data_IF_608810485044
#
_entry.id   IF_608810485044
#
_cell.length_a   1.000
_cell.length_b   1.000
_cell.length_c   1.000
_cell.angle_alpha   90.00
_cell.angle_beta   90.00
_cell.angle_gamma   90.00
#
_symmetry.space_group_name_H-M   'P 1'
#
loop_
_entity.id
_entity.type
_entity.pdbx_description
1 polymer ?
#
# COMPACT_ATOMS: atom_id res chain seq x y z
N UNK A 1 -11.59 1.85 -16.06
CA UNK A 1 -10.56 0.40 -15.43
C UNK A 1 -11.12 -0.45 -16.92
N UNK A 2 -12.55 -0.47 -17.50
CA UNK A 2 -12.69 -1.64 -18.63
C UNK A 2 -11.62 -1.45 -19.72
N UNK A 3 -10.94 -0.36 -20.44
CA UNK A 3 -10.05 0.50 -21.22
C UNK A 3 -8.76 0.04 -21.05
N UNK A 4 -8.08 -0.83 -20.05
CA UNK A 4 -6.45 -1.77 -20.02
C UNK A 4 -7.09 -3.17 -19.69
N UNK A 5 -8.40 -3.88 -19.09
CA UNK A 5 -9.06 -5.07 -19.04
C UNK A 5 -8.12 -6.18 -20.42
N UNK A 6 -6.69 -6.84 -20.53
CA UNK A 6 -6.98 -8.39 -21.43
C UNK A 6 -7.43 -9.19 -20.66
N UNK A 7 -7.35 -9.52 -19.31
CA UNK A 7 -7.93 -10.74 -18.90
C UNK A 7 -9.55 -10.69 -18.01
N UNK A 8 -10.06 -11.81 -18.15
CA UNK A 8 -11.58 -12.11 -17.46
C UNK A 8 -11.18 -11.84 -16.46
N UNK A 9 -11.92 -11.80 -15.51
CA UNK A 9 -11.50 -11.16 -14.02
C UNK A 9 -11.37 -12.56 -13.28
N UNK A 10 -12.39 -13.84 -13.50
CA UNK A 10 -11.41 -14.89 -12.88
C UNK A 10 -10.05 -15.30 -13.13
N UNK A 11 -9.62 -14.89 -14.00
CA UNK A 11 -8.38 -15.51 -13.92
C UNK A 11 -7.53 -14.88 -13.47
N UNK A 12 -7.86 -13.43 -12.98
CA UNK A 12 -6.88 -12.60 -12.21
C UNK A 12 -6.84 -13.13 -10.80
N UNK A 13 -8.29 -13.64 -10.41
CA UNK A 13 -7.93 -13.63 -8.95
C UNK A 13 -7.76 -15.22 -8.67
N UNK A 14 -7.52 -15.90 -10.02
CA UNK A 14 -7.28 -17.96 -9.89
C UNK A 14 -5.90 -17.85 -8.89
N UNK A 15 -5.12 -17.52 -9.24
CA UNK A 15 -3.67 -17.35 -8.38
C UNK A 15 -3.75 -16.80 -7.20
N UNK A 16 -4.36 -15.75 -6.23
CA UNK A 16 -4.70 -15.54 -5.18
C UNK A 16 -5.27 -16.00 -4.30
N UNK A 17 -6.44 -16.90 -4.67
CA UNK A 17 -7.77 -17.53 -4.05
C UNK A 17 -6.49 -19.10 -4.06
N UNK A 18 -6.28 -19.66 -5.14
CA UNK A 18 -5.15 -21.01 -4.75
C UNK A 18 -4.24 -20.54 -3.70
N UNK A 19 -3.21 -19.50 -3.98
CA UNK A 19 -2.68 -19.67 -2.65
C UNK A 19 -3.42 -19.17 -1.27
N UNK A 20 -4.19 -18.47 -1.45
CA UNK A 20 -4.89 -18.62 0.56
C UNK A 20 -5.74 -19.40 0.47
N UNK A 21 -6.13 -20.11 -0.06
CA UNK A 21 -6.82 -21.56 0.42
C UNK A 21 -5.73 -22.50 0.70
N UNK A 22 -4.69 -23.28 -0.48
CA UNK A 22 -4.53 -24.01 0.09
C UNK A 22 -3.01 -23.64 0.62
N UNK A 23 -2.35 -22.38 1.42
CA UNK A 23 -2.00 -21.86 1.90
C UNK A 23 -0.58 -21.53 1.34
N UNK A 24 0.76 -20.79 2.04
CA UNK A 24 2.08 -21.17 1.56
C UNK A 24 2.81 -21.22 2.83
N UNK A 25 3.73 -21.49 2.88
CA UNK A 25 5.07 -21.74 3.50
C UNK A 25 5.51 -19.88 4.01
N UNK A 26 5.61 -19.85 5.33
CA UNK A 26 5.67 -18.70 5.98
C UNK A 26 7.41 -18.43 5.03
N UNK A 27 7.52 -17.50 4.40
CA UNK A 27 8.89 -16.41 4.14
C UNK A 27 9.73 -16.12 5.34
N UNK A 28 10.63 -15.60 5.63
CA UNK A 28 11.56 -14.72 6.62
C UNK A 28 10.63 -13.38 6.82
N UNK A 29 10.46 -12.93 5.67
CA UNK A 29 9.53 -11.53 5.82
C UNK A 29 8.24 -11.51 6.16
N UNK A 30 7.39 -12.56 5.95
CA UNK A 30 6.15 -12.72 7.39
C UNK A 30 6.43 -13.32 8.89
N UNK A 31 7.55 -14.14 9.05
CA UNK A 31 7.57 -14.32 10.12
C UNK A 31 8.37 -12.86 11.15
N UNK A 32 9.20 -12.14 10.47
CA UNK A 32 9.61 -11.06 11.24
C UNK A 32 8.06 -10.34 11.20
N UNK A 33 7.08 -10.12 10.56
CA UNK A 33 5.92 -9.18 10.14
C UNK A 33 5.00 -9.86 11.46
N UNK A 34 5.13 -11.04 11.75
CA UNK A 34 4.42 -12.12 12.63
C UNK A 34 4.64 -11.77 14.01
N UNK A 35 6.38 -11.79 13.94
CA UNK A 35 6.82 -11.40 15.53
C UNK A 35 6.63 -10.02 15.63
N UNK A 36 6.46 -9.04 15.10
CA UNK A 36 6.35 -7.43 15.84
C UNK A 36 5.51 -7.24 15.59
N UNK A 37 4.29 -7.83 15.02
CA UNK A 37 2.43 -8.06 15.47
C UNK A 37 2.20 -8.64 16.33
N UNK A 38 3.13 -9.73 17.08
CA UNK A 38 2.87 -11.24 17.78
C UNK A 38 1.48 -10.59 18.79
N UNK A 39 1.61 -9.44 19.62
CA UNK A 39 0.66 -9.07 20.49
C UNK A 39 -0.66 -8.68 20.11
N UNK A 40 -0.76 -8.21 19.07
CA UNK A 40 -1.81 -7.94 17.88
C UNK A 40 -2.91 -8.97 17.68
N UNK A 41 -2.08 -9.96 17.03
CA UNK A 41 -2.33 -10.92 16.44
C UNK A 41 -2.74 -12.48 17.54
N UNK A 42 -2.25 -12.43 18.62
CA UNK A 42 -2.52 -13.06 20.08
C UNK A 42 -3.95 -12.51 20.33
N UNK A 43 -3.94 -10.88 20.53
CA UNK A 43 -5.26 -10.29 21.51
C UNK A 43 -6.45 -10.72 20.43
N UNK A 44 -6.16 -10.53 19.17
CA UNK A 44 -7.97 -11.11 18.22
C UNK A 44 -7.79 -12.16 18.11
N UNK A 45 -9.17 -12.49 18.61
CA UNK A 45 -9.59 -14.24 18.13
C UNK A 45 -9.80 -14.51 16.21
N UNK A 46 -9.99 -13.19 15.41
CA UNK A 46 -9.50 -13.57 14.10
C UNK A 46 -8.34 -13.68 13.51
N UNK A 47 -7.43 -12.99 14.11
CA UNK A 47 -6.19 -13.11 13.85
C UNK A 47 -5.67 -14.12 14.55
N UNK A 48 -5.72 -14.72 15.74
CA UNK A 48 -5.42 -15.60 16.48
C UNK A 48 -5.53 -17.15 16.07
N UNK A 49 -6.96 -17.29 15.36
CA UNK A 49 -7.33 -18.69 14.29
C UNK A 49 -6.54 -18.38 13.24
N UNK A 50 -5.91 -17.18 12.45
CA UNK A 50 -5.24 -17.20 11.27
C UNK A 50 -4.07 -17.36 11.12
N UNK A 51 -3.02 -16.97 12.60
CA UNK A 51 -1.77 -16.75 12.64
C UNK A 51 -1.27 -18.00 13.66
N UNK A 52 -2.06 -18.89 14.06
CA UNK A 52 -1.31 -19.84 15.62
C UNK A 52 -1.97 -21.25 15.05
N UNK A 53 -1.27 -22.05 15.51
CA UNK A 53 -1.47 -23.32 15.10
C UNK A 53 -1.47 -24.24 17.24
N UNK A 54 -2.49 -24.79 17.81
CA UNK A 54 -2.36 -25.16 18.67
C UNK A 54 -2.09 -24.07 19.85
N UNK A 55 -2.82 -23.22 19.56
CA UNK A 55 -2.50 -21.83 20.76
C UNK A 55 -0.70 -21.22 20.15
N UNK A 56 -0.03 -21.71 19.47
CA UNK A 56 1.44 -21.07 19.13
C UNK A 56 1.59 -20.26 17.93
N UNK A 57 1.80 -19.18 17.63
CA UNK A 57 2.15 -18.15 16.46
C UNK A 57 2.99 -19.91 15.44
N UNK A 58 2.57 -19.07 14.31
CA UNK A 58 2.89 -20.08 13.19
C UNK A 58 4.20 -18.92 12.84
N UNK A 59 5.80 -19.78 12.70
CA UNK A 59 6.83 -19.40 11.91
C UNK A 59 6.96 -19.52 11.12
N UNK A 60 8.42 -19.07 10.31
CA UNK A 60 9.38 -19.21 9.49
C UNK A 60 9.23 -20.69 8.90
N UNK A 61 8.55 -21.03 7.98
CA UNK A 61 8.52 -23.12 7.62
C UNK A 61 7.54 -23.23 7.82
N UNK A 62 6.62 -22.66 8.37
CA UNK A 62 5.14 -23.59 8.38
C UNK A 62 4.31 -22.84 7.68
N UNK A 63 3.42 -23.40 7.35
CA UNK A 63 2.06 -23.66 6.37
C UNK A 63 1.01 -22.74 7.22
N UNK A 64 0.98 -21.48 6.29
CA UNK A 64 0.14 -20.66 6.23
C UNK A 64 -1.25 -20.60 5.57
N UNK A 65 -2.69 -20.06 5.78
CA UNK A 65 -3.36 -20.82 5.10
C UNK A 65 -4.95 -19.71 5.60
N UNK A 66 -4.81 -18.82 3.99
CA UNK A 66 -6.14 -17.49 4.66
C UNK A 66 -7.80 -17.89 4.37
N UNK A 67 -8.71 -19.35 4.26
CA UNK A 67 -9.81 -19.82 3.84
C UNK A 67 -11.05 -18.61 3.83
N UNK A 68 -10.92 -17.80 4.93
CA UNK A 68 -11.76 -16.45 4.65
C UNK A 68 -11.38 -15.31 3.67
N UNK A 69 -9.96 -15.31 3.29
CA UNK A 69 -9.77 -14.38 2.19
C UNK A 69 -10.12 -15.35 0.99
N UNK A 70 -9.81 -16.44 0.60
CA UNK A 70 -10.24 -17.27 -0.53
C UNK A 70 -11.45 -17.21 -0.39
N UNK A 71 -12.19 -17.04 0.29
CA UNK A 71 -14.23 -16.81 -0.05
C UNK A 71 -13.99 -15.31 -0.13
N UNK A 72 -13.98 -14.82 0.03
CA UNK A 72 -13.99 -12.98 -0.01
C UNK A 72 -13.42 -12.84 -1.50
N UNK A 73 -12.20 -13.37 -2.07
CA UNK A 73 -11.51 -13.19 -3.46
C UNK A 73 -12.42 -13.93 -4.55
N UNK A 74 -13.44 -15.12 -3.85
CA UNK A 74 -14.01 -15.57 -5.26
C UNK A 74 -15.58 -15.11 -5.08
N UNK A 75 -16.18 -14.33 -3.97
CA UNK A 75 -17.24 -13.48 -4.30
C UNK A 75 -16.62 -13.00 -5.23
N UNK A 76 -15.78 -12.01 -4.81
CA UNK A 76 -15.40 -10.89 -5.91
C UNK A 76 -15.14 -11.35 -7.24
N UNK A 77 -14.13 -12.27 -7.84
CA UNK A 77 -14.22 -13.00 -8.84
C UNK A 77 -15.56 -13.64 -9.86
N UNK A 78 -16.61 -14.25 -9.03
CA UNK A 78 -17.84 -14.33 -9.39
C UNK A 78 -18.46 -13.42 -9.78
N UNK A 79 -18.99 -12.14 -8.82
CA UNK A 79 -19.33 -10.85 -9.20
C UNK A 79 -18.59 -10.20 -10.60
N UNK A 80 -17.39 -10.75 -10.99
CA UNK A 80 -16.85 -9.87 -11.86
C UNK A 80 -16.64 -8.03 -11.90
N UNK A 81 -16.78 -7.86 -10.66
CA UNK A 81 -16.99 -6.49 -10.48
C UNK A 81 -16.38 -6.43 -8.51
N UNK A 82 -16.32 -5.47 -8.20
CA UNK A 82 -15.84 -4.87 -6.79
C UNK A 82 -17.44 -4.55 -6.32
N UNK A 83 -17.85 -5.01 -6.32
CA UNK A 83 -19.63 -4.60 -6.21
C UNK A 83 -19.67 -5.23 -4.70
N UNK A 84 -19.36 -6.62 -4.86
CA UNK A 84 -19.50 -7.17 -3.65
C UNK A 84 -18.96 -6.59 -2.18
N UNK A 85 -17.69 -5.84 -2.42
CA UNK A 85 -16.87 -5.23 -1.44
C UNK A 85 -17.59 -3.75 -1.36
N UNK A 86 -18.17 -3.19 -1.97
CA UNK A 86 -18.49 -1.73 -1.93
C UNK A 86 -20.25 -1.47 -1.24
N UNK A 87 -21.02 -2.57 -1.91
CA UNK A 87 -22.37 -3.02 -2.39
C UNK A 87 -23.09 -3.85 -1.73
N UNK A 88 -22.49 -5.19 -1.36
CA UNK A 88 -22.65 -6.17 -1.12
C UNK A 88 -22.10 -7.09 0.40
N UNK A 89 -22.55 -8.34 0.20
CA UNK A 89 -22.90 -9.16 1.45
C UNK A 89 -20.94 -8.26 2.20
N UNK A 90 -20.40 -7.97 1.56
CA UNK A 90 -18.61 -8.05 2.57
C UNK A 90 -18.87 -6.53 3.08
N UNK A 91 -19.61 -5.64 2.55
CA UNK A 91 -19.51 -4.41 2.94
C UNK A 91 -20.43 -4.33 3.91
N UNK A 92 -21.17 -5.48 4.58
CA UNK A 92 -22.51 -5.25 5.66
C UNK A 92 -21.65 -5.99 6.85
N UNK A 93 -20.74 -6.83 6.69
CA UNK A 93 -20.09 -7.51 7.18
C UNK A 93 -18.90 -6.68 7.79
N UNK A 94 -17.75 -6.06 7.00
CA UNK A 94 -16.70 -4.81 7.20
C UNK A 94 -17.65 -4.15 8.25
N UNK A 95 -18.32 -3.47 7.67
CA UNK A 95 -19.65 -2.04 8.19
C UNK A 95 -19.26 -2.63 10.16
N UNK A 96 -20.38 -4.43 9.87
CA UNK A 96 -20.31 -4.53 10.92
C UNK A 96 -19.54 -4.73 12.34
N UNK A 97 -18.39 -5.53 11.45
CA UNK A 97 -16.87 -5.74 12.43
C UNK A 97 -16.37 -4.05 12.61
N UNK A 98 -16.24 -3.37 11.86
CA UNK A 98 -15.45 -2.11 12.20
C UNK A 98 -15.96 -1.31 13.28
N UNK A 99 -17.87 -1.54 13.26
CA UNK A 99 -18.55 -0.77 14.34
C UNK A 99 -18.39 -1.78 15.50
N UNK A 100 -18.44 -3.12 16.11
CA UNK A 100 -18.12 -3.55 16.61
C UNK A 100 -16.88 -3.55 17.37
N UNK A 101 -15.75 -2.99 16.84
CA UNK A 101 -14.75 -2.81 17.22
C UNK A 101 -14.51 -0.82 17.54
N UNK A 102 -15.63 -0.35 17.88
CA UNK A 102 -15.52 1.11 17.85
C UNK A 102 -15.71 2.12 17.28
N UNK A 103 -15.29 1.72 16.09
CA UNK A 103 -14.99 2.12 14.37
C UNK A 103 -16.71 3.01 14.06
N UNK A 104 -16.07 4.32 13.34
CA UNK A 104 -17.47 5.19 12.58
C UNK A 104 -18.12 4.62 11.06
N UNK A 105 -17.13 3.86 10.45
CA UNK A 105 -17.30 3.34 9.27
C UNK A 105 -19.35 3.05 9.01
N UNK A 106 -19.46 3.24 7.73
CA UNK A 106 -20.74 3.12 7.51
C UNK A 106 -21.17 2.76 5.87
N UNK A 107 -22.41 2.30 5.80
CA UNK A 107 -22.41 1.32 4.69
C UNK A 107 -22.60 2.81 3.23
N UNK A 108 -23.00 3.54 3.22
CA UNK A 108 -22.60 4.56 2.75
C UNK A 108 -21.46 5.41 2.06
N UNK A 109 -20.33 5.11 3.18
CA UNK A 109 -18.73 5.25 2.92
C UNK A 109 -18.42 4.78 1.67
N UNK A 110 -18.63 3.21 1.90
CA UNK A 110 -18.30 2.10 0.94
C UNK A 110 -18.92 2.43 -0.17
N UNK A 111 -20.66 2.58 -0.20
CA UNK A 111 -21.09 3.06 -1.20
C UNK A 111 -20.78 3.75 -2.14
N UNK A 112 -20.50 4.85 -1.64
CA UNK A 112 -19.95 6.05 -2.08
C UNK A 112 -18.73 6.45 -2.78
N UNK A 113 -17.89 5.66 -2.52
CA UNK A 113 -16.41 5.44 -2.39
C UNK A 113 -16.32 5.40 -4.19
N UNK A 114 -15.41 6.59 -4.64
CA UNK A 114 -15.45 6.74 -6.26
C UNK A 114 -13.62 6.41 -6.17
N UNK A 115 -13.11 5.88 -7.43
CA UNK A 115 -11.74 5.84 -7.53
C UNK A 115 -11.40 6.89 -8.12
N UNK A 116 -10.44 7.78 -8.07
CA UNK A 116 -10.74 8.96 -8.42
C UNK A 116 -9.01 9.02 -9.53
N UNK A 117 -9.28 9.32 -10.78
CA UNK A 117 -8.19 9.16 -11.90
C UNK A 117 -7.24 10.75 -11.86
N UNK A 118 -5.73 10.53 -11.82
CA UNK A 118 -5.16 11.95 -11.36
C UNK A 118 -4.00 11.48 -12.59
N UNK A 119 -3.49 12.50 -13.08
CA UNK A 119 -2.46 12.59 -13.68
C UNK A 119 -1.31 12.24 -13.44
N UNK A 120 0.14 11.77 -13.27
CA UNK A 120 1.15 11.35 -12.70
C UNK A 120 1.82 13.22 -12.81
N UNK A 121 2.26 12.71 -11.31
CA UNK A 121 2.99 14.57 -11.30
C UNK A 121 4.24 14.22 -11.90
N UNK A 122 4.95 14.79 -13.10
CA UNK A 122 5.84 14.81 -13.81
C UNK A 122 7.01 15.93 -13.33
N UNK A 123 8.50 15.36 -13.24
CA UNK A 123 9.61 15.92 -12.74
C UNK A 123 10.97 16.03 -13.88
N UNK A 124 11.35 16.85 -14.70
CA UNK A 124 12.48 16.59 -14.86
C UNK A 124 13.89 15.99 -14.19
N UNK A 125 14.42 15.27 -14.91
CA UNK A 125 15.48 14.63 -14.33
C UNK A 125 16.62 14.54 -15.03
N UNK A 126 17.36 15.18 -15.02
CA UNK A 126 18.48 15.64 -16.67
C UNK A 126 17.89 15.55 -18.18
N UNK A 127 18.47 14.28 -18.72
CA UNK A 127 17.47 13.76 -19.55
C UNK A 127 16.10 13.24 -19.56
N UNK A 128 15.56 13.08 -18.63
CA UNK A 128 15.00 11.95 -18.19
C UNK A 128 13.59 12.51 -17.45
N UNK A 129 12.40 12.23 -17.67
CA UNK A 129 11.13 12.74 -17.19
C UNK A 129 10.85 11.51 -16.16
N UNK A 130 10.68 11.91 -14.56
CA UNK A 130 10.32 11.11 -13.67
C UNK A 130 8.89 10.93 -13.62
N UNK A 131 7.74 10.39 -13.53
CA UNK A 131 6.82 10.25 -13.47
C UNK A 131 6.29 9.28 -12.37
N UNK A 132 5.73 10.34 -11.51
CA UNK A 132 5.21 9.92 -9.47
C UNK A 132 3.88 10.70 -9.56
N UNK A 133 3.30 9.78 -8.51
CA UNK A 133 2.10 9.69 -8.02
C UNK A 133 2.31 11.13 -7.16
N UNK A 134 0.82 12.18 -7.75
CA UNK A 134 0.41 13.57 -6.98
C UNK A 134 -0.08 13.03 -5.47
N UNK A 135 0.27 14.08 -4.62
CA UNK A 135 -0.79 14.44 -4.08
C UNK A 135 -2.03 13.50 -3.87
N UNK A 136 -2.25 13.54 -2.47
CA UNK A 136 -1.92 12.75 -1.16
C UNK A 136 -0.46 12.58 -0.84
N UNK A 137 -0.12 11.26 -2.14
CA UNK A 137 1.15 10.68 -1.68
C UNK A 137 2.19 11.26 -1.53
N UNK A 138 3.25 10.56 -1.08
CA UNK A 138 4.61 11.45 -1.17
C UNK A 138 5.43 11.84 -2.58
N UNK A 139 5.06 11.26 -3.68
CA UNK A 139 5.80 11.77 -5.03
C UNK A 139 6.49 13.16 -5.14
N UNK A 140 5.82 14.12 -4.89
CA UNK A 140 6.47 15.70 -4.72
C UNK A 140 7.77 15.64 -3.94
N UNK A 141 7.58 14.99 -2.66
CA UNK A 141 9.14 14.54 -1.61
C UNK A 141 10.31 14.51 -2.86
N UNK A 142 9.66 12.62 -3.16
CA UNK A 142 11.02 12.44 -4.16
C UNK A 142 11.39 12.70 -5.67
N UNK A 143 10.51 13.76 -5.97
CA UNK A 143 11.14 14.52 -7.24
C UNK A 143 11.82 15.96 -6.44
N UNK A 144 11.03 16.97 -5.90
CA UNK A 144 11.93 17.60 -4.95
C UNK A 144 13.76 17.14 -4.63
N UNK A 145 13.61 16.10 -4.14
CA UNK A 145 14.57 15.89 -3.20
C UNK A 145 15.73 15.06 -4.80
N UNK A 146 15.66 14.35 -5.84
CA UNK A 146 15.76 14.27 -7.06
C UNK A 146 16.27 15.78 -7.27
N UNK A 147 15.40 16.39 -7.58
CA UNK A 147 15.93 17.44 -7.89
C UNK A 147 16.94 18.81 -7.72
N UNK A 148 17.16 18.54 -6.46
CA UNK A 148 17.75 18.70 -5.50
C UNK A 148 19.55 18.04 -5.67
N UNK A 149 19.62 16.65 -5.70
CA UNK A 149 20.50 15.93 -5.88
C UNK A 149 20.93 15.90 -7.67
N UNK A 150 20.37 16.10 -8.22
CA UNK A 150 20.49 16.24 -9.66
C UNK A 150 21.48 17.73 -9.87
N UNK A 151 21.13 18.72 -8.83
CA UNK A 151 22.03 19.74 -9.15
C UNK A 151 23.56 20.10 -8.20
N UNK A 152 23.67 18.71 -7.89
CA UNK A 152 24.93 18.23 -7.50
C UNK A 152 26.23 17.52 -8.52
N UNK A 153 25.33 17.11 -9.54
CA UNK A 153 25.78 16.35 -10.57
C UNK A 153 26.88 15.30 -10.11
N UNK A 154 26.12 14.52 -9.33
CA UNK A 154 26.41 13.24 -8.60
C UNK A 154 27.04 11.99 -9.66
N UNK A 155 27.84 12.10 -9.57
CA UNK A 155 28.65 10.85 -10.27
C UNK A 155 28.72 9.47 -9.41
N UNK A 156 28.96 8.17 -10.70
CA UNK A 156 28.58 6.67 -9.97
C UNK A 156 29.88 6.36 -9.01
N UNK A 157 30.66 7.09 -8.87
CA UNK A 157 32.13 6.80 -8.30
C UNK A 157 32.00 7.87 -6.58
N UNK A 158 31.09 9.03 -6.67
CA UNK A 158 31.36 9.28 -5.43
C UNK A 158 30.73 9.44 -4.16
N UNK A 159 30.42 8.02 -3.73
CA UNK A 159 30.04 7.32 -2.59
C UNK A 159 31.65 6.86 -2.35
N UNK A 160 32.31 6.34 -3.20
CA UNK A 160 33.64 5.69 -2.72
C UNK A 160 34.63 7.06 -2.79
N UNK A 161 35.06 7.89 -3.48
CA UNK A 161 35.67 8.46 -3.73
C UNK A 161 35.27 9.93 -2.61
N UNK A 162 34.01 10.28 -2.06
CA UNK A 162 33.65 11.67 -1.23
C UNK A 162 32.56 11.05 -0.42
N UNK A 163 32.30 9.70 0.31
CA UNK A 163 31.57 9.09 0.95
C UNK A 163 30.82 10.02 1.44
N UNK A 164 31.39 10.84 2.60
CA UNK A 164 30.66 11.95 3.67
C UNK A 164 30.34 13.15 3.08
N UNK A 165 30.60 13.59 1.92
CA UNK A 165 30.32 14.88 1.15
C UNK A 165 28.90 14.61 0.46
N UNK A 166 28.98 13.25 -0.24
CA UNK A 166 27.83 12.16 -0.75
C UNK A 166 26.70 12.32 -0.30
N UNK A 167 26.74 11.35 1.35
CA UNK A 167 25.97 11.15 2.13
C UNK A 167 25.66 12.32 2.75
N UNK A 168 26.02 13.91 2.96
CA UNK A 168 25.99 14.81 3.60
C UNK A 168 24.47 15.67 2.48
N UNK A 169 25.02 15.72 1.44
CA UNK A 169 24.16 16.23 0.59
C UNK A 169 22.45 15.33 0.18
N UNK A 170 22.90 13.96 0.14
CA UNK A 170 21.99 13.37 0.39
C UNK A 170 20.96 13.52 1.73
N UNK A 171 21.56 13.64 3.14
CA UNK A 171 20.35 13.73 3.69
C UNK A 171 20.33 15.28 4.18
N UNK A 172 21.12 16.40 3.55
CA UNK A 172 20.40 17.64 3.32
C UNK A 172 19.38 18.01 2.04
N UNK A 173 19.16 17.13 1.24
CA UNK A 173 18.04 17.38 0.52
C UNK A 173 17.16 16.32 1.03
N UNK A 174 16.75 15.18 1.66
CA UNK A 174 16.23 14.39 2.52
C UNK A 174 15.13 15.97 3.76
N UNK A 175 16.19 16.93 4.24
CA UNK A 175 15.70 17.73 5.18
C UNK A 175 15.24 18.54 4.07
N UNK A 176 15.69 19.28 3.32
CA UNK A 176 14.80 20.17 2.49
C UNK A 176 13.53 19.60 2.06
N UNK A 177 13.45 18.48 1.46
CA UNK A 177 12.20 17.95 0.93
C UNK A 177 10.90 17.58 1.96
N UNK A 178 11.29 16.98 3.14
CA UNK A 178 10.16 16.74 4.10
C UNK A 178 9.95 18.34 4.88
N UNK A 179 10.35 19.05 4.81
CA UNK A 179 10.26 20.23 5.24
C UNK A 179 8.75 20.77 4.42
N UNK A 180 8.53 20.68 3.37
CA UNK A 180 7.50 20.75 2.48
C UNK A 180 6.10 19.71 2.07
N UNK A 181 7.07 18.16 3.03
CA UNK A 181 6.19 17.00 2.94
C UNK A 181 4.89 17.37 3.77
N UNK A 182 4.89 18.40 5.10
CA UNK A 182 3.52 18.82 5.82
C UNK A 182 2.76 19.51 5.27
N UNK A 183 2.98 20.03 4.01
CA UNK A 183 2.30 21.23 3.29
C UNK A 183 1.51 19.91 1.71
N UNK A 184 1.88 18.46 2.01
CA UNK A 184 0.96 17.47 1.23
C UNK A 184 -0.20 17.43 2.20
N UNK A 185 -1.09 16.68 1.16
CA UNK A 185 -3.03 17.05 1.62
C UNK A 185 -3.27 16.52 0.68
N UNK A 186 -4.56 16.23 0.69
CA UNK A 186 -5.97 15.56 -0.28
C UNK A 186 -6.12 16.83 -0.99
N UNK A 187 -5.65 17.10 -2.73
CA UNK A 187 -5.94 18.04 -3.36
C UNK A 187 -7.34 18.60 -3.37
N UNK A 188 -8.35 17.87 -2.98
CA UNK A 188 -9.60 18.12 -2.92
C UNK A 188 -9.75 18.58 -1.85
N UNK A 189 -9.56 19.14 -0.60
CA UNK A 189 -9.74 19.62 0.28
C UNK A 189 -8.71 20.70 0.80
N UNK A 190 -7.53 20.65 0.74
CA UNK A 190 -6.22 21.62 0.43
C UNK A 190 -6.11 22.22 -0.65
N UNK A 191 -6.35 23.31 -1.03
CA UNK A 191 -5.83 24.02 -2.34
C UNK A 191 -4.89 24.52 -2.71
N UNK A 192 -3.62 24.49 -1.72
CA UNK A 192 -2.54 25.14 -1.69
C UNK A 192 -1.63 23.86 -1.87
N UNK A 193 -1.92 22.60 -1.95
CA UNK A 193 -1.20 21.22 -1.88
C UNK A 193 -0.64 21.23 -3.25
N UNK A 194 -1.06 21.89 -4.70
CA UNK A 194 -0.84 22.16 -6.09
C UNK A 194 0.39 22.72 -6.16
N UNK A 195 0.96 23.71 -5.47
CA UNK A 195 1.81 24.61 -5.07
C UNK A 195 3.60 24.19 -4.78
N UNK A 196 3.08 23.28 -4.09
CA UNK A 196 4.57 21.96 -3.80
C UNK A 196 4.53 21.02 -5.23
N UNK A 197 5.64 21.61 -6.16
CA UNK A 197 5.77 21.03 -7.59
C UNK A 197 7.26 21.42 -7.71
#
# INVERSE_FOLDING_TARGET
>A
MEEIRKLPCQELFKPAIHIAKKGFIIPQTVDIAIKIWKDLLMKDKTFRRDFTRNGKLLTKGDLLKRPQLAKALQLIARARSAEPFYNGPMSKALVKEVRAAGGVLILKDLKNYKVKFRPALKSKLDDMTLLCTPPPTAGPVLALTLNILDGFKLRQNDLDENPVRTYHRIIEAFKFAYKYRSMLADPDYEKDVNKVR
#
